data_IF_664571213572
#
_entry.id   IF_664571213572
#
_cell.length_a   1.000
_cell.length_b   1.000
_cell.length_c   1.000
_cell.angle_alpha   90.00
_cell.angle_beta   90.00
_cell.angle_gamma   90.00
#
_symmetry.space_group_name_H-M   'P 1'
#
loop_
_entity.id
_entity.type
_entity.pdbx_description
1 polymer ?
#
# COMPACT_ATOMS: atom_id res chain seq x y z
N UNK A 1 -11.28 -11.13 -21.79
CA UNK A 1 -10.83 -11.38 -19.98
C UNK A 1 -11.53 -12.17 -19.82
N UNK A 2 -11.26 -13.17 -18.98
CA UNK A 2 -12.25 -13.79 -17.78
C UNK A 2 -11.73 -13.72 -16.75
N UNK A 3 -12.88 -13.23 -16.33
CA UNK A 3 -12.93 -12.78 -14.43
C UNK A 3 -12.66 -14.19 -13.73
N UNK A 4 -13.17 -14.86 -14.02
CA UNK A 4 -12.68 -15.95 -13.02
C UNK A 4 -11.16 -16.40 -12.60
N UNK A 5 -10.50 -15.84 -13.96
CA UNK A 5 -8.63 -15.81 -14.09
C UNK A 5 -7.87 -14.32 -13.10
N UNK A 6 -9.30 -13.45 -13.34
CA UNK A 6 -8.77 -12.50 -12.81
C UNK A 6 -8.58 -12.04 -11.18
N UNK A 7 -9.89 -12.97 -10.53
CA UNK A 7 -10.23 -13.07 -9.24
C UNK A 7 -9.20 -13.91 -8.41
N UNK A 8 -8.28 -14.96 -8.71
CA UNK A 8 -7.55 -15.79 -7.75
C UNK A 8 -6.37 -14.62 -7.71
N UNK A 9 -5.81 -13.62 -9.20
CA UNK A 9 -4.59 -13.09 -8.90
C UNK A 9 -4.60 -12.20 -8.26
N UNK A 10 -6.03 -11.28 -8.17
CA UNK A 10 -6.32 -9.83 -6.97
C UNK A 10 -5.98 -10.97 -5.37
N UNK A 11 -7.00 -11.97 -5.51
CA UNK A 11 -6.49 -12.36 -3.82
C UNK A 11 -4.62 -12.78 -3.70
N UNK A 12 -4.46 -12.90 -4.57
CA UNK A 12 -2.71 -13.57 -4.24
C UNK A 12 -1.94 -12.22 -4.16
N UNK A 13 -2.64 -10.80 -4.48
CA UNK A 13 -1.84 -10.09 -4.10
C UNK A 13 -1.93 -9.02 -2.84
N UNK A 14 -3.09 -9.43 -1.74
CA UNK A 14 -3.79 -9.26 -0.93
C UNK A 14 -2.21 -8.75 0.30
N UNK A 15 -1.99 -9.90 0.53
CA UNK A 15 -1.16 -9.81 1.49
C UNK A 15 0.36 -8.43 1.25
N UNK A 16 0.49 -8.29 0.00
CA UNK A 16 1.51 -7.05 -0.82
C UNK A 16 1.02 -5.93 -0.51
N UNK A 17 -0.87 -5.99 -0.74
CA UNK A 17 -1.32 -4.31 -0.44
C UNK A 17 -1.10 -4.27 1.13
N UNK A 18 -1.28 -4.81 1.49
CA UNK A 18 -1.54 -5.05 2.86
C UNK A 18 -0.35 -4.57 4.13
N UNK A 19 1.02 -4.91 3.52
CA UNK A 19 2.41 -4.59 3.78
C UNK A 19 2.47 -3.44 3.27
N UNK A 20 2.19 -3.49 2.10
CA UNK A 20 2.41 -1.99 1.59
C UNK A 20 1.66 -0.66 2.41
N UNK A 21 0.18 -0.96 2.84
CA UNK A 21 -0.70 -0.15 2.82
C UNK A 21 -0.02 0.41 4.32
N UNK A 22 0.36 -0.57 5.18
CA UNK A 22 0.41 -0.45 6.74
C UNK A 22 2.03 0.65 6.93
N UNK A 23 2.99 -0.31 5.43
CA UNK A 23 4.27 0.79 5.74
C UNK A 23 3.69 2.28 5.86
N UNK A 24 2.92 2.55 4.49
CA UNK A 24 2.74 4.20 3.90
C UNK A 24 2.31 4.34 5.22
N UNK A 25 1.22 4.02 5.58
CA UNK A 25 0.10 4.64 6.59
C UNK A 25 -0.18 4.80 8.03
N UNK A 26 0.75 3.68 8.37
CA UNK A 26 1.17 3.69 9.78
C UNK A 26 0.41 3.42 10.81
N UNK A 27 -1.05 3.51 10.19
CA UNK A 27 -2.38 2.76 11.29
C UNK A 27 -3.00 1.50 10.61
N UNK A 28 -3.45 0.44 11.41
CA UNK A 28 -3.53 -0.54 10.65
C UNK A 28 -5.05 -0.32 10.20
N UNK A 29 -6.44 0.55 10.89
CA UNK A 29 -7.47 0.63 10.17
C UNK A 29 -7.45 1.56 8.91
N UNK A 30 -6.54 2.42 8.94
CA UNK A 30 -6.55 3.04 7.62
C UNK A 30 -5.92 2.19 7.00
N UNK A 31 -5.21 1.51 6.93
CA UNK A 31 -4.63 0.91 6.15
C UNK A 31 -5.31 -0.85 5.34
N UNK A 32 -5.57 -0.97 6.00
CA UNK A 32 -6.97 -2.28 5.95
C UNK A 32 -8.22 -1.49 4.97
N UNK A 33 -8.73 -0.06 5.16
CA UNK A 33 -9.67 0.76 4.33
C UNK A 33 -8.96 0.88 3.07
N UNK A 34 -8.09 1.62 2.96
CA UNK A 34 -7.30 1.57 1.52
C UNK A 34 -7.00 0.46 0.89
N UNK A 35 -6.89 -0.59 0.96
CA UNK A 35 -6.67 -1.90 0.50
C UNK A 35 -8.32 -2.19 0.29
N UNK A 36 -9.29 -2.50 1.15
CA UNK A 36 -10.43 -2.36 0.77
C UNK A 36 -10.74 -2.00 -0.42
N UNK A 37 -10.96 -0.43 -0.44
CA UNK A 37 -11.32 0.31 -1.06
C UNK A 37 -10.43 0.25 -2.71
N UNK A 38 -9.36 -0.26 -2.53
CA UNK A 38 -7.86 -0.80 -4.14
C UNK A 38 -8.92 -1.95 -4.61
N UNK A 39 -9.01 -3.08 -3.36
CA UNK A 39 -10.11 -4.33 -3.80
C UNK A 39 -11.21 -4.20 -4.56
N UNK A 40 -12.10 -3.22 -4.25
CA UNK A 40 -13.35 -2.74 -4.50
C UNK A 40 -13.04 -2.16 -6.10
N UNK A 41 -12.36 -0.93 -6.33
CA UNK A 41 -12.12 -0.37 -7.01
C UNK A 41 -11.74 -1.11 -8.30
N UNK A 42 -11.05 -2.13 -8.09
CA UNK A 42 -10.66 -3.03 -8.93
C UNK A 42 -11.53 -4.16 -9.66
N UNK A 43 -12.30 -4.31 -8.37
CA UNK A 43 -13.07 -5.25 -9.38
C UNK A 43 -14.43 -4.02 -9.93
N UNK A 44 -14.55 -3.52 -9.47
CA UNK A 44 -15.71 -2.66 -10.37
C UNK A 44 -15.00 -1.93 -11.62
N UNK A 45 -13.66 -2.03 -11.90
CA UNK A 45 -12.88 -1.97 -13.09
C UNK A 45 -12.41 -2.76 -13.97
N UNK A 46 -12.47 -4.28 -13.45
CA UNK A 46 -12.00 -5.42 -14.14
C UNK A 46 -12.06 -5.58 -15.62
N UNK A 47 -13.17 -5.36 -16.06
CA UNK A 47 -13.26 -4.91 -17.59
C UNK A 47 -11.89 -4.03 -18.08
N UNK A 48 -11.31 -3.35 -17.47
CA UNK A 48 -10.53 -2.31 -18.24
C UNK A 48 -9.05 -3.12 -17.92
N UNK A 49 -9.12 -3.91 -17.26
CA UNK A 49 -7.50 -5.06 -16.78
C UNK A 49 -7.25 -5.84 -18.43
N UNK A 50 -6.24 -5.54 -18.54
CA UNK A 50 -5.80 -5.99 -19.92
C UNK A 50 -4.58 -7.62 -19.31
N UNK A 51 -5.53 -8.73 -19.95
CA UNK A 51 -4.77 -9.83 -20.03
C UNK A 51 -3.49 -9.81 -20.34
N UNK A 52 -2.51 -10.35 -19.63
CA UNK A 52 -1.06 -10.25 -19.69
C UNK A 52 -0.05 -9.23 -19.70
N UNK A 53 -0.98 -8.18 -19.01
CA UNK A 53 -0.46 -6.63 -18.05
C UNK A 53 -0.25 -7.42 -16.93
N UNK A 54 0.52 -6.29 -16.03
CA UNK A 54 1.15 -6.85 -14.76
C UNK A 54 -0.25 -6.22 -13.60
N UNK A 55 -0.62 -7.40 -13.32
CA UNK A 55 -1.61 -6.91 -12.80
C UNK A 55 -0.87 -6.23 -10.94
N UNK A 56 -0.06 -6.59 -10.95
CA UNK A 56 0.54 -6.15 -9.01
C UNK A 56 0.69 -4.40 -9.13
N UNK A 57 1.21 -3.78 -10.64
CA UNK A 57 1.28 -2.49 -11.20
C UNK A 57 0.19 -2.21 -11.29
N UNK A 58 -0.92 -2.43 -11.93
CA UNK A 58 -2.44 -2.04 -11.61
C UNK A 58 -2.81 -1.98 -10.52
N UNK A 59 -2.85 -3.01 -9.50
CA UNK A 59 -3.66 -2.38 -8.70
C UNK A 59 -2.61 -1.27 -7.59
N UNK A 60 -1.47 -1.57 -7.04
CA UNK A 60 -1.08 -0.42 -6.74
C UNK A 60 -0.82 0.87 -7.08
N UNK A 61 -1.49 1.24 -8.79
CA UNK A 61 -1.37 2.27 -9.34
C UNK A 61 -2.80 2.47 -8.77
N UNK A 62 -3.92 1.49 -8.79
CA UNK A 62 -5.34 2.29 -8.21
C UNK A 62 -4.64 2.49 -6.65
N UNK A 63 -4.20 1.82 -6.00
CA UNK A 63 -4.43 2.18 -4.43
C UNK A 63 -3.24 3.51 -4.38
N UNK A 64 -2.48 3.88 -5.03
CA UNK A 64 -1.85 5.28 -5.45
C UNK A 64 -2.90 6.12 -5.84
N UNK A 65 -4.05 6.20 -6.50
CA UNK A 65 -4.98 7.21 -7.00
C UNK A 65 -5.62 7.37 -6.06
N UNK A 66 -6.12 6.24 -5.22
CA UNK A 66 -7.13 6.50 -4.16
C UNK A 66 -6.42 7.30 -3.07
N UNK A 67 -5.20 6.96 -2.32
CA UNK A 67 -4.08 7.55 -1.86
C UNK A 67 -4.50 9.13 -1.91
N UNK A 68 -4.02 9.05 -3.28
CA UNK A 68 -4.18 11.17 -3.75
C UNK A 68 -5.38 11.72 -3.51
N UNK A 69 -6.88 11.06 -3.39
CA UNK A 69 -8.09 11.33 -3.25
C UNK A 69 -7.97 11.75 -1.51
N UNK A 70 -7.20 10.77 -1.26
CA UNK A 70 -7.67 10.56 0.42
C UNK A 70 -7.02 12.13 0.76
N UNK A 71 -5.54 12.33 0.34
CA UNK A 71 -4.95 13.28 0.85
C UNK A 71 -5.72 15.10 0.03
N UNK A 72 -6.32 14.84 -1.01
CA UNK A 72 -7.08 16.15 -1.58
C UNK A 72 -8.41 16.31 -0.80
N UNK A 73 -8.92 15.48 -0.49
CA UNK A 73 -10.27 15.74 0.44
C UNK A 73 -10.18 16.12 1.73
N UNK A 74 -10.77 17.46 2.10
CA UNK A 74 -10.23 17.95 3.68
C UNK A 74 -10.57 16.92 4.44
N UNK A 75 -9.77 16.70 5.08
CA UNK A 75 -10.05 15.35 6.44
C UNK A 75 -10.72 15.62 7.72
N UNK A 76 -11.67 15.67 8.04
CA UNK A 76 -11.62 15.50 10.00
C UNK A 76 -10.35 15.32 10.15
N UNK A 77 -9.94 15.94 11.38
CA UNK A 77 -8.90 15.59 12.24
C UNK A 77 -9.40 13.77 12.86
N UNK A 78 -8.62 13.12 12.15
CA UNK A 78 -8.84 11.58 12.73
C UNK A 78 -7.40 11.64 13.72
N UNK A 79 -7.99 10.52 14.76
CA UNK A 79 -7.08 9.99 15.81
C UNK A 79 -5.58 10.05 15.33
N UNK A 80 -5.04 10.61 16.21
CA UNK A 80 -3.28 10.32 16.09
C UNK A 80 -3.36 9.18 16.17
N UNK A 81 -2.06 9.16 15.47
CA UNK A 81 -1.40 7.22 14.73
C UNK A 81 -1.18 6.70 15.67
N UNK A 82 -1.85 5.43 16.07
CA UNK A 82 -1.37 4.60 17.31
C UNK A 82 0.31 3.71 16.54
N UNK A 83 1.00 4.33 17.45
CA UNK A 83 2.01 3.85 17.18
C UNK A 83 2.07 2.52 17.31
N UNK A 84 1.66 1.91 18.38
CA UNK A 84 1.09 0.37 18.45
C UNK A 84 0.88 -0.67 17.27
N UNK A 85 0.00 0.28 16.67
CA UNK A 85 -0.46 0.05 15.26
C UNK A 85 0.72 -1.16 14.06
N UNK A 86 1.57 -0.95 14.42
CA UNK A 86 3.18 -0.96 13.62
C UNK A 86 3.51 -2.72 14.50
N UNK A 87 3.24 -3.19 13.07
CA UNK A 87 4.04 -4.87 13.43
C UNK A 87 5.92 -5.02 12.95
N UNK A 88 6.22 -5.48 14.38
CA UNK A 88 7.58 -5.69 13.85
C UNK A 88 7.36 -7.30 14.16
N UNK A 89 8.09 -8.06 13.06
CA UNK A 89 8.47 -9.74 13.15
C UNK A 89 9.01 -10.05 14.91
N UNK A 90 8.11 -11.19 15.19
CA UNK A 90 8.35 -11.58 16.36
C UNK A 90 9.36 -12.05 16.18
N UNK A 91 10.54 -12.32 15.82
CA UNK A 91 11.91 -12.69 15.84
C UNK A 91 12.92 -11.75 15.81
N UNK A 92 12.71 -10.94 15.56
CA UNK A 92 12.99 -9.52 15.97
C UNK A 92 13.82 -8.99 16.95
N UNK A 93 14.88 -8.95 17.26
CA UNK A 93 15.91 -8.25 18.54
C UNK A 93 15.25 -7.06 18.68
N UNK A 94 15.36 -6.88 20.23
CA UNK A 94 15.59 -5.80 20.33
C UNK A 94 15.84 -4.46 19.28
N UNK A 95 17.47 -4.28 19.24
CA UNK A 95 17.55 -3.65 18.67
C UNK A 95 17.16 -3.36 17.35
N UNK A 96 16.86 -4.45 16.59
CA UNK A 96 16.33 -4.51 15.32
C UNK A 96 14.95 -3.80 15.15
N UNK A 97 14.23 -4.20 16.20
CA UNK A 97 13.15 -3.37 16.85
C UNK A 97 13.02 -1.68 16.98
N UNK A 98 14.57 -1.37 17.15
CA UNK A 98 14.91 0.23 17.56
C UNK A 98 14.99 0.35 16.22
N UNK A 99 15.55 -0.40 15.23
CA UNK A 99 15.78 0.45 14.10
C UNK A 99 14.86 -0.08 13.32
N UNK A 100 13.63 -0.29 13.06
CA UNK A 100 12.63 -0.70 12.39
C UNK A 100 11.92 0.86 13.06
N UNK A 101 11.57 1.06 14.55
CA UNK A 101 10.74 2.17 14.87
C UNK A 101 11.83 3.60 14.24
N UNK A 102 13.12 3.51 14.09
CA UNK A 102 13.93 4.53 13.16
C UNK A 102 13.99 4.99 12.60
N UNK A 103 13.34 4.10 11.14
CA UNK A 103 13.20 3.99 9.67
C UNK A 103 11.51 4.15 9.74
N UNK A 104 10.84 4.11 10.82
CA UNK A 104 9.17 4.48 10.67
C UNK A 104 9.37 5.83 10.83
N UNK A 105 9.31 6.12 12.04
CA UNK A 105 9.92 8.03 12.06
C UNK A 105 10.38 8.60 10.91
N UNK A 106 11.63 8.31 10.22
CA UNK A 106 12.42 8.61 9.01
C UNK A 106 11.12 8.91 7.75
N UNK A 107 10.52 7.64 7.67
CA UNK A 107 9.22 7.34 6.54
C UNK A 107 8.33 8.63 6.71
N UNK A 108 7.52 8.52 8.21
CA UNK A 108 6.57 9.66 8.25
C UNK A 108 7.14 11.24 7.91
N UNK A 109 8.18 11.60 8.02
CA UNK A 109 9.01 12.47 8.02
C UNK A 109 9.01 12.99 6.13
N UNK A 110 8.67 11.61 5.63
CA UNK A 110 8.62 12.55 3.80
C UNK A 110 7.02 12.57 3.48
N UNK A 111 7.45 13.57 2.49
CA UNK A 111 6.35 13.98 1.48
C UNK A 111 5.64 12.03 1.47
N UNK A 112 4.03 12.28 1.47
CA UNK A 112 3.39 11.36 1.36
C UNK A 112 4.02 10.25 -0.37
N UNK A 113 3.91 10.89 -1.36
CA UNK A 113 4.78 10.99 -2.50
C UNK A 113 5.91 9.98 -2.52
N UNK A 114 6.59 10.78 -1.71
CA UNK A 114 8.23 10.40 -1.58
C UNK A 114 8.36 9.41 -1.11
N UNK A 115 7.53 8.94 0.05
CA UNK A 115 7.36 7.40 1.04
C UNK A 115 6.62 6.62 0.12
N UNK A 116 5.58 6.71 -0.86
CA UNK A 116 4.93 6.24 -1.94
C UNK A 116 6.03 5.32 -2.76
N UNK A 117 7.41 6.36 -3.36
CA UNK A 117 8.40 5.67 -4.01
C UNK A 117 8.79 4.81 -3.38
N UNK A 118 9.76 5.33 -2.29
CA UNK A 118 10.48 4.34 -1.68
C UNK A 118 9.79 3.16 -1.05
N UNK A 119 8.90 3.41 -0.71
CA UNK A 119 8.04 1.67 -0.28
C UNK A 119 7.67 0.68 -1.69
N UNK A 120 7.75 1.34 -2.38
CA UNK A 120 7.54 0.49 -3.98
C UNK A 120 8.77 0.02 -4.53
N UNK A 121 9.97 1.12 -4.60
CA UNK A 121 10.98 0.31 -4.49
C UNK A 121 11.15 -1.06 -3.38
N UNK A 122 11.44 -0.66 -2.14
CA UNK A 122 12.07 -1.60 -1.33
C UNK A 122 11.14 -2.79 -1.15
N UNK A 123 9.66 -2.62 -1.46
CA UNK A 123 9.10 -3.61 -0.43
C UNK A 123 7.99 -4.77 -1.61
N UNK A 124 8.30 -3.84 -3.01
CA UNK A 124 7.64 -4.31 -3.96
C UNK A 124 8.31 -4.13 -5.51
N UNK A 125 9.90 -3.72 -5.36
CA UNK A 125 10.87 -4.02 -6.27
C UNK A 125 10.37 -3.99 -7.42
N UNK A 126 9.53 -2.45 -7.46
CA UNK A 126 9.19 -1.85 -8.66
C UNK A 126 10.20 -0.93 -9.03
N UNK A 127 10.10 -0.87 -10.97
CA UNK A 127 11.49 -0.34 -11.39
C UNK A 127 10.57 1.32 -11.44
N UNK A 128 11.14 1.93 -11.60
CA UNK A 128 11.17 3.34 -12.08
C UNK A 128 9.97 3.66 -12.78
N UNK A 129 10.21 3.34 -14.08
CA UNK A 129 9.46 3.18 -15.33
C UNK A 129 7.80 2.51 -14.98
N UNK A 130 7.86 1.91 -13.45
CA UNK A 130 6.64 0.93 -13.36
C UNK A 130 6.26 2.10 -12.86
N UNK A 131 6.75 2.80 -11.79
CA UNK A 131 5.81 3.46 -10.89
C UNK A 131 5.53 4.74 -11.73
N UNK A 132 5.81 5.25 -12.83
CA UNK A 132 5.76 6.26 -13.20
C UNK A 132 4.98 5.93 -14.31
N UNK A 133 4.39 5.20 -14.75
CA UNK A 133 3.14 4.51 -15.40
C UNK A 133 1.53 4.86 -15.13
#
# INVERSE_FOLDING_TARGET
MDSAALLPGILAEIPRLRRYARALLGNRAAADDLVQDTLERAWARHALWRAGSDLRAWLFSIMHNLRVDQLRRPSLPTHSIDEDDFEVPTRATQADRLEVRDLESALRQLPDEQREVLLLVALEDLGYAEIAS
#
